data_IF_851463200218
#
_entry.id   IF_851463200218
#
_cell.length_a   1.000
_cell.length_b   1.000
_cell.length_c   1.000
_cell.angle_alpha   90.00
_cell.angle_beta   90.00
_cell.angle_gamma   90.00
#
_symmetry.space_group_name_H-M   'P 1'
#
loop_
_entity.id
_entity.type
_entity.pdbx_description
1 polymer ?
2 non-polymer ?
3 non-polymer ?
4 non-polymer ?
5 water ?
#
# COMPACT_ATOMS: atom_id res chain seq x y z
N UNK A 5 8.86 -15.93 21.76
CA UNK A 5 10.10 -16.32 21.01
C UNK A 5 10.14 -15.67 19.58
N UNK A 6 11.04 -14.71 19.39
CA UNK A 6 11.12 -14.08 18.09
C UNK A 6 11.74 -15.01 17.06
N UNK A 7 11.22 -15.05 15.82
CA UNK A 7 11.83 -15.87 14.74
C UNK A 7 12.32 -14.89 13.66
N UNK A 8 13.49 -15.15 13.05
CA UNK A 8 13.96 -14.23 12.00
C UNK A 8 13.52 -14.67 10.59
N UNK A 9 12.93 -15.85 10.49
CA UNK A 9 12.43 -16.38 9.22
C UNK A 9 11.41 -17.47 9.58
N UNK A 10 10.49 -17.71 8.67
CA UNK A 10 9.42 -18.66 8.90
C UNK A 10 9.51 -19.83 7.91
N UNK A 11 9.16 -21.01 8.38
CA UNK A 11 9.18 -22.16 7.45
C UNK A 11 7.97 -22.07 6.53
N UNK A 12 7.99 -22.84 5.46
CA UNK A 12 6.84 -22.83 4.54
C UNK A 12 5.53 -23.14 5.25
N UNK A 13 5.58 -24.06 6.22
CA UNK A 13 4.34 -24.44 6.90
C UNK A 13 3.84 -23.30 7.78
N UNK A 14 4.78 -22.65 8.46
CA UNK A 14 4.45 -21.51 9.33
C UNK A 14 3.83 -20.40 8.48
N UNK A 15 4.40 -20.20 7.30
CA UNK A 15 3.84 -19.17 6.42
C UNK A 15 2.41 -19.50 6.03
N UNK A 16 2.17 -20.76 5.68
CA UNK A 16 0.81 -21.16 5.32
C UNK A 16 -0.18 -20.91 6.48
N UNK A 17 0.24 -21.21 7.71
CA UNK A 17 -0.59 -21.03 8.88
C UNK A 17 -0.88 -19.55 9.15
N UNK A 18 0.12 -18.68 8.94
CA UNK A 18 -0.10 -17.24 9.17
C UNK A 18 -1.02 -16.73 8.06
N UNK A 19 -0.80 -17.20 6.84
CA UNK A 19 -1.67 -16.72 5.77
C UNK A 19 -3.14 -17.09 6.02
N UNK A 20 -3.39 -18.29 6.53
CA UNK A 20 -4.76 -18.73 6.84
C UNK A 20 -5.36 -17.82 7.91
N UNK A 21 -4.56 -17.47 8.93
CA UNK A 21 -5.04 -16.55 10.01
C UNK A 21 -5.41 -15.18 9.43
N UNK A 22 -4.52 -14.66 8.57
CA UNK A 22 -4.79 -13.39 7.95
C UNK A 22 -6.04 -13.40 7.05
N UNK A 23 -6.18 -14.42 6.21
CA UNK A 23 -7.34 -14.42 5.31
C UNK A 23 -8.63 -14.64 6.09
N UNK A 24 -8.59 -15.48 7.10
CA UNK A 24 -9.81 -15.74 7.84
C UNK A 24 -10.24 -14.46 8.57
N UNK A 25 -9.27 -13.74 9.07
CA UNK A 25 -9.55 -12.52 9.81
C UNK A 25 -10.06 -11.45 8.89
N UNK A 26 -9.52 -11.42 7.68
CA UNK A 26 -9.99 -10.44 6.70
C UNK A 26 -11.48 -10.60 6.44
N UNK A 27 -11.92 -11.85 6.36
CA UNK A 27 -13.34 -12.12 6.10
C UNK A 27 -14.19 -11.67 7.28
N UNK A 28 -13.72 -11.93 8.50
CA UNK A 28 -14.52 -11.58 9.66
C UNK A 28 -14.56 -10.07 9.92
N UNK A 29 -13.40 -9.43 9.85
CA UNK A 29 -13.35 -8.00 10.14
C UNK A 29 -13.69 -7.06 8.97
N UNK A 30 -13.64 -7.58 7.76
CA UNK A 30 -13.94 -6.74 6.60
C UNK A 30 -12.79 -5.92 6.07
N UNK A 31 -11.62 -6.09 6.71
CA UNK A 31 -10.43 -5.35 6.29
C UNK A 31 -9.23 -6.25 6.62
N UNK A 32 -8.22 -6.27 5.75
CA UNK A 32 -7.07 -7.15 6.03
C UNK A 32 -6.34 -6.59 7.25
N UNK A 33 -5.98 -7.47 8.18
CA UNK A 33 -5.30 -7.02 9.41
C UNK A 33 -3.84 -6.61 9.24
N UNK A 34 -3.18 -7.16 8.23
CA UNK A 34 -1.82 -6.75 7.95
C UNK A 34 -1.80 -6.39 6.43
N UNK A 35 -0.88 -5.51 6.08
CA UNK A 35 -0.74 -5.01 4.72
C UNK A 35 -0.01 -5.97 3.79
N UNK A 36 -0.07 -5.63 2.52
CA UNK A 36 0.53 -6.50 1.50
C UNK A 36 2.04 -6.72 1.72
N UNK A 37 2.74 -5.69 2.21
CA UNK A 37 4.17 -5.82 2.41
C UNK A 37 4.46 -6.90 3.48
N UNK A 38 3.57 -7.01 4.46
CA UNK A 38 3.80 -8.07 5.50
C UNK A 38 3.67 -9.45 4.85
N UNK A 39 2.70 -9.63 3.96
CA UNK A 39 2.57 -10.93 3.29
C UNK A 39 3.83 -11.22 2.47
N UNK A 40 4.41 -10.21 1.82
CA UNK A 40 5.67 -10.50 1.10
C UNK A 40 6.77 -10.83 2.11
N UNK A 41 6.79 -10.16 3.25
CA UNK A 41 7.83 -10.43 4.26
C UNK A 41 7.76 -11.84 4.88
N UNK A 42 6.60 -12.48 4.83
CA UNK A 42 6.51 -13.82 5.43
C UNK A 42 7.51 -14.78 4.80
N UNK A 43 7.82 -14.59 3.52
CA UNK A 43 8.75 -15.50 2.89
C UNK A 43 10.16 -14.95 2.68
N UNK A 44 10.54 -13.91 3.41
CA UNK A 44 11.90 -13.35 3.27
C UNK A 44 12.52 -13.35 4.64
N UNK A 45 13.76 -12.87 4.72
CA UNK A 45 14.46 -12.93 6.00
C UNK A 45 14.80 -11.53 6.53
N UNK A 46 14.01 -10.56 6.18
CA UNK A 46 14.30 -9.17 6.55
C UNK A 46 13.66 -8.67 7.82
N UNK A 47 12.71 -9.43 8.34
CA UNK A 47 11.93 -8.93 9.49
C UNK A 47 11.91 -9.93 10.58
N UNK A 48 11.20 -9.59 11.67
CA UNK A 48 11.10 -10.53 12.78
C UNK A 48 9.65 -10.87 13.03
N UNK A 49 9.42 -12.05 13.56
CA UNK A 49 8.04 -12.56 13.66
C UNK A 49 7.76 -13.16 15.01
N UNK A 50 6.52 -13.02 15.51
CA UNK A 50 6.11 -13.65 16.75
C UNK A 50 4.91 -14.49 16.36
N UNK A 51 4.88 -15.77 16.78
CA UNK A 51 3.77 -16.63 16.48
C UNK A 51 3.25 -17.10 17.83
N UNK A 52 1.94 -17.02 17.99
CA UNK A 52 1.29 -17.51 19.23
C UNK A 52 0.39 -18.66 18.82
N UNK A 53 0.62 -19.82 19.45
CA UNK A 53 -0.10 -21.04 19.17
C UNK A 53 -1.23 -21.26 20.17
N UNK A 54 -2.27 -21.99 19.77
CA UNK A 54 -3.36 -22.29 20.68
C UNK A 54 -2.95 -23.46 21.57
N UNK A 55 -3.87 -23.97 22.39
CA UNK A 55 -3.58 -25.12 23.27
C UNK A 55 -3.87 -26.44 22.54
N UNK A 59 -3.05 -27.38 17.57
CA UNK A 59 -3.24 -25.99 17.97
C UNK A 59 -2.78 -25.06 16.87
N UNK A 60 -3.73 -24.48 16.10
CA UNK A 60 -3.40 -23.56 15.00
C UNK A 60 -2.72 -22.31 15.53
N UNK A 61 -2.25 -21.46 14.63
CA UNK A 61 -1.65 -20.18 15.08
C UNK A 61 -2.82 -19.21 15.32
N UNK A 62 -2.89 -18.61 16.50
CA UNK A 62 -4.02 -17.73 16.79
C UNK A 62 -3.57 -16.27 16.99
N UNK A 63 -2.26 -16.03 16.95
CA UNK A 63 -1.77 -14.66 17.06
C UNK A 63 -0.51 -14.49 16.21
N UNK A 64 -0.34 -13.34 15.56
CA UNK A 64 0.88 -13.18 14.74
C UNK A 64 1.28 -11.72 14.75
N UNK A 65 2.57 -11.44 14.88
CA UNK A 65 2.99 -10.02 14.77
C UNK A 65 4.21 -10.01 13.87
N UNK A 66 4.26 -9.00 13.01
CA UNK A 66 5.46 -8.81 12.18
C UNK A 66 6.12 -7.52 12.65
N UNK A 67 7.45 -7.51 12.81
CA UNK A 67 8.11 -6.25 13.24
C UNK A 67 9.16 -6.00 12.13
N UNK A 68 9.02 -4.85 11.46
CA UNK A 68 9.96 -4.50 10.40
C UNK A 68 10.95 -3.48 10.96
N UNK A 69 12.24 -3.61 10.65
CA UNK A 69 13.19 -2.66 11.19
C UNK A 69 13.21 -1.38 10.39
N UNK A 70 13.91 -0.39 10.90
CA UNK A 70 14.03 0.91 10.22
C UNK A 70 14.61 0.64 8.82
N UNK A 71 14.14 1.39 7.82
CA UNK A 71 14.63 1.21 6.46
C UNK A 71 14.42 2.58 5.85
N UNK A 72 15.45 3.13 5.21
CA UNK A 72 15.29 4.43 4.61
C UNK A 72 14.91 5.50 5.60
N UNK A 73 13.93 6.31 5.24
CA UNK A 73 13.52 7.38 6.12
C UNK A 73 12.58 6.86 7.20
N UNK A 74 12.18 5.59 7.13
CA UNK A 74 11.24 5.13 8.14
C UNK A 74 11.80 4.37 9.33
N UNK A 75 11.04 4.37 10.43
CA UNK A 75 11.44 3.65 11.65
C UNK A 75 10.81 2.27 11.72
N UNK A 76 10.91 1.61 12.89
CA UNK A 76 10.38 0.25 13.05
C UNK A 76 8.84 0.30 13.00
N UNK A 77 8.24 -0.74 12.44
CA UNK A 77 6.76 -0.77 12.31
C UNK A 77 6.32 -2.17 12.60
N UNK A 78 5.25 -2.29 13.35
CA UNK A 78 4.70 -3.61 13.67
C UNK A 78 3.25 -3.72 13.17
N UNK A 79 2.83 -4.93 12.74
CA UNK A 79 1.44 -5.15 12.32
C UNK A 79 1.10 -6.43 13.04
N UNK A 80 -0.16 -6.57 13.46
CA UNK A 80 -0.43 -7.78 14.25
C UNK A 80 -1.87 -8.13 14.17
N UNK A 81 -2.15 -9.40 14.44
CA UNK A 81 -3.54 -9.87 14.35
C UNK A 81 -3.73 -11.02 15.32
N UNK A 82 -4.95 -11.07 15.87
CA UNK A 82 -5.35 -12.14 16.77
C UNK A 82 -6.65 -12.76 16.18
N UNK A 83 -6.70 -14.09 16.12
CA UNK A 83 -7.85 -14.87 15.60
C UNK A 83 -9.11 -14.29 16.23
N UNK A 84 -10.15 -14.06 15.41
CA UNK A 84 -11.38 -13.48 15.96
C UNK A 84 -11.94 -14.22 17.17
N UNK A 85 -11.76 -15.52 17.20
CA UNK A 85 -12.31 -16.30 18.32
C UNK A 85 -11.40 -16.45 19.53
N UNK A 86 -10.24 -15.80 19.47
CA UNK A 86 -9.27 -15.85 20.56
C UNK A 86 -9.04 -14.45 21.12
N UNK A 87 -9.91 -13.49 20.76
CA UNK A 87 -9.75 -12.13 21.21
C UNK A 87 -10.17 -11.96 22.65
N UNK A 88 -9.70 -10.86 23.27
CA UNK A 88 -9.94 -10.54 24.68
C UNK A 88 -9.40 -11.58 25.63
N UNK A 89 -8.29 -12.22 25.27
CA UNK A 89 -7.60 -13.16 26.13
C UNK A 89 -6.20 -12.65 26.46
N UNK A 90 -5.92 -11.40 26.05
CA UNK A 90 -4.66 -10.77 26.35
C UNK A 90 -3.54 -11.03 25.34
N UNK A 91 -3.86 -11.72 24.26
CA UNK A 91 -2.81 -12.05 23.31
C UNK A 91 -2.28 -10.81 22.59
N UNK A 92 -3.20 -9.96 22.17
CA UNK A 92 -2.82 -8.72 21.43
C UNK A 92 -1.91 -7.85 22.31
N UNK A 93 -2.28 -7.72 23.58
CA UNK A 93 -1.46 -6.95 24.52
C UNK A 93 -0.08 -7.60 24.70
N UNK A 94 -0.06 -8.93 24.85
CA UNK A 94 1.20 -9.63 25.07
C UNK A 94 2.15 -9.37 23.90
N UNK A 95 1.64 -9.48 22.68
CA UNK A 95 2.49 -9.31 21.45
C UNK A 95 2.93 -7.87 21.31
N UNK A 96 2.02 -6.94 21.53
CA UNK A 96 2.38 -5.52 21.40
C UNK A 96 3.45 -5.15 22.46
N UNK A 97 3.31 -5.65 23.70
CA UNK A 97 4.32 -5.32 24.72
C UNK A 97 5.67 -5.89 24.30
N UNK A 98 5.68 -7.05 23.67
CA UNK A 98 6.95 -7.64 23.25
C UNK A 98 7.63 -6.79 22.23
N UNK A 99 6.87 -6.24 21.29
CA UNK A 99 7.48 -5.41 20.27
C UNK A 99 7.99 -4.13 20.87
N UNK A 100 7.21 -3.51 21.74
CA UNK A 100 7.61 -2.27 22.38
C UNK A 100 8.90 -2.48 23.23
N UNK A 101 8.99 -3.63 23.88
CA UNK A 101 10.18 -3.86 24.69
C UNK A 101 11.40 -4.08 23.80
N UNK A 102 11.19 -4.78 22.68
CA UNK A 102 12.30 -5.08 21.77
C UNK A 102 12.87 -3.81 21.11
N UNK A 103 12.04 -2.81 20.85
CA UNK A 103 12.51 -1.57 20.19
C UNK A 103 12.67 -0.43 21.18
N UNK A 104 12.54 -0.77 22.47
CA UNK A 104 12.65 0.25 23.52
C UNK A 104 11.64 1.38 23.32
N UNK A 105 10.43 1.02 22.87
CA UNK A 105 9.36 1.94 22.70
C UNK A 105 9.36 2.76 21.46
N UNK A 106 10.22 2.45 20.53
CA UNK A 106 10.31 3.27 19.32
C UNK A 106 9.49 2.87 18.08
N UNK A 107 8.86 1.71 18.08
CA UNK A 107 8.13 1.29 16.90
C UNK A 107 6.72 1.80 16.89
N UNK A 108 6.14 1.87 15.69
CA UNK A 108 4.74 2.24 15.53
C UNK A 108 3.92 0.92 15.24
N UNK A 109 2.60 1.03 15.25
CA UNK A 109 1.74 -0.12 14.97
C UNK A 109 0.68 0.36 13.96
N UNK A 110 0.44 -0.41 12.89
CA UNK A 110 -0.65 -0.04 11.98
C UNK A 110 -1.99 -0.65 12.48
N UNK A 111 -3.04 0.15 12.44
CA UNK A 111 -4.38 -0.36 12.70
C UNK A 111 -5.12 -0.05 11.34
N UNK A 112 -5.17 -1.03 10.45
CA UNK A 112 -5.83 -0.82 9.16
C UNK A 112 -7.33 -0.75 9.37
N UNK A 113 -7.91 0.34 8.85
CA UNK A 113 -9.37 0.56 8.99
C UNK A 113 -9.72 1.19 10.36
N UNK A 114 -8.73 1.28 11.25
CA UNK A 114 -8.86 1.87 12.60
C UNK A 114 -10.19 1.33 13.22
N UNK A 115 -10.25 0.01 13.29
CA UNK A 115 -11.44 -0.62 13.85
C UNK A 115 -11.57 -0.39 15.36
N UNK A 116 -12.80 -0.51 15.87
CA UNK A 116 -13.00 -0.26 17.32
C UNK A 116 -12.09 -1.09 18.26
N UNK A 117 -11.87 -2.39 17.95
CA UNK A 117 -11.01 -3.12 18.89
C UNK A 117 -9.61 -2.55 18.92
N UNK A 118 -9.08 -2.17 17.77
CA UNK A 118 -7.75 -1.60 17.76
C UNK A 118 -7.70 -0.26 18.52
N UNK A 119 -8.72 0.56 18.32
CA UNK A 119 -8.75 1.86 19.03
C UNK A 119 -8.72 1.61 20.53
N UNK A 120 -9.47 0.61 20.95
CA UNK A 120 -9.57 0.32 22.36
C UNK A 120 -8.27 -0.26 22.91
N UNK A 121 -7.59 -1.09 22.12
CA UNK A 121 -6.34 -1.71 22.53
C UNK A 121 -5.26 -0.64 22.63
N UNK A 122 -5.30 0.31 21.69
CA UNK A 122 -4.33 1.38 21.69
C UNK A 122 -4.50 2.22 22.97
N UNK A 123 -5.75 2.45 23.39
CA UNK A 123 -5.92 3.23 24.63
C UNK A 123 -5.47 2.45 25.87
N UNK A 124 -5.75 1.16 25.86
CA UNK A 124 -5.38 0.33 27.01
C UNK A 124 -3.85 0.27 27.12
N UNK A 125 -3.14 0.43 26.01
CA UNK A 125 -1.68 0.39 26.05
C UNK A 125 -1.05 1.76 26.20
N UNK A 126 -1.85 2.82 26.18
CA UNK A 126 -1.26 4.15 26.32
C UNK A 126 -0.67 4.71 25.02
N UNK A 127 -1.11 4.19 23.88
CA UNK A 127 -0.60 4.69 22.60
C UNK A 127 -1.51 5.81 22.02
N UNK A 128 -0.96 6.62 21.12
CA UNK A 128 -1.75 7.65 20.48
C UNK A 128 -1.53 7.58 18.96
N UNK A 129 -2.53 8.01 18.19
CA UNK A 129 -2.34 8.02 16.75
C UNK A 129 -1.33 9.06 16.28
N UNK A 130 -0.36 8.67 15.46
CA UNK A 130 0.65 9.63 15.00
C UNK A 130 0.72 9.80 13.48
N UNK A 131 0.00 8.95 12.75
CA UNK A 131 0.02 8.99 11.31
C UNK A 131 -1.35 8.56 10.82
N UNK A 132 -1.92 9.25 9.86
CA UNK A 132 -3.25 8.85 9.35
C UNK A 132 -3.12 8.66 7.85
N UNK A 133 -3.38 7.44 7.41
CA UNK A 133 -3.33 7.09 5.99
C UNK A 133 -4.82 6.90 5.59
N UNK A 134 -5.24 7.79 4.72
CA UNK A 134 -6.66 7.77 4.30
C UNK A 134 -6.84 6.91 3.06
N UNK A 135 -7.85 6.06 3.05
CA UNK A 135 -8.15 5.34 1.80
C UNK A 135 -9.34 6.12 1.18
N UNK A 136 -9.18 6.56 -0.07
CA UNK A 136 -10.26 7.29 -0.79
C UNK A 136 -10.78 6.45 -1.96
N UNK A 137 -12.02 6.68 -2.40
CA UNK A 137 -12.49 5.87 -3.55
C UNK A 137 -13.34 6.78 -4.44
N UNK A 138 -13.51 6.34 -5.68
CA UNK A 138 -14.28 7.06 -6.68
C UNK A 138 -14.96 5.97 -7.52
N UNK A 139 -16.23 6.13 -7.86
CA UNK A 139 -16.83 5.07 -8.69
C UNK A 139 -16.21 5.18 -10.10
N UNK A 140 -16.36 4.12 -10.89
CA UNK A 140 -15.83 4.14 -12.25
C UNK A 140 -16.93 4.41 -13.28
N UNK A 141 -17.79 5.36 -12.95
CA UNK A 141 -18.86 5.80 -13.85
C UNK A 141 -18.33 7.19 -14.24
N UNK A 142 -18.96 7.83 -15.21
CA UNK A 142 -18.55 9.15 -15.65
C UNK A 142 -17.04 9.42 -15.69
N UNK A 143 -16.33 8.60 -16.45
CA UNK A 143 -14.87 8.72 -16.58
C UNK A 143 -14.38 10.01 -17.24
N UNK A 144 -13.18 10.47 -16.87
CA UNK A 144 -12.62 11.70 -17.44
C UNK A 144 -12.15 11.52 -18.87
N UNK A 145 -11.94 12.65 -19.53
CA UNK A 145 -11.42 12.71 -20.90
C UNK A 145 -10.05 13.30 -20.61
N UNK A 146 -8.99 12.50 -20.69
CA UNK A 146 -7.77 13.24 -20.38
C UNK A 146 -7.17 14.01 -21.55
N UNK A 147 -6.63 15.19 -21.21
CA UNK A 147 -5.98 16.12 -22.13
C UNK A 147 -4.48 15.87 -22.09
N UNK A 148 -3.89 15.37 -23.16
CA UNK A 148 -2.46 15.14 -23.13
C UNK A 148 -1.76 16.32 -23.83
N UNK A 149 -0.99 17.10 -23.08
CA UNK A 149 -0.25 18.27 -23.58
C UNK A 149 0.81 17.91 -24.61
N UNK A 150 1.13 18.86 -25.49
CA UNK A 150 2.18 18.64 -26.48
C UNK A 150 3.47 18.55 -25.68
N UNK A 151 4.39 17.70 -26.10
CA UNK A 151 5.63 17.59 -25.38
C UNK A 151 5.61 16.38 -24.45
N UNK A 152 4.48 15.69 -24.40
CA UNK A 152 4.34 14.50 -23.55
C UNK A 152 3.86 13.28 -24.39
N UNK A 153 4.51 12.12 -24.24
CA UNK A 153 4.00 10.94 -24.92
C UNK A 153 3.78 9.91 -23.80
N UNK A 154 2.73 9.13 -23.92
CA UNK A 154 2.43 8.14 -22.91
C UNK A 154 2.58 6.73 -23.49
N UNK A 155 3.14 5.82 -22.72
CA UNK A 155 3.14 4.43 -23.19
C UNK A 155 3.15 3.56 -21.93
N UNK A 156 3.28 2.25 -22.08
CA UNK A 156 3.26 1.45 -20.87
C UNK A 156 4.59 0.73 -20.70
N UNK A 157 4.75 0.04 -19.58
CA UNK A 157 5.97 -0.60 -19.17
C UNK A 157 6.47 -1.63 -20.18
N UNK A 158 7.73 -1.47 -20.54
CA UNK A 158 8.28 -2.35 -21.57
C UNK A 158 9.15 -3.46 -21.00
N UNK A 159 9.49 -3.38 -19.73
CA UNK A 159 10.35 -4.39 -19.19
C UNK A 159 11.43 -3.69 -18.43
N UNK A 160 12.46 -4.44 -18.08
CA UNK A 160 13.53 -3.91 -17.26
C UNK A 160 14.33 -2.74 -17.83
N UNK A 161 14.23 -2.49 -19.13
CA UNK A 161 14.94 -1.36 -19.71
C UNK A 161 14.34 -0.03 -19.18
N UNK A 162 13.10 -0.12 -18.71
CA UNK A 162 12.44 1.06 -18.15
C UNK A 162 12.72 1.23 -16.64
N UNK A 163 13.37 0.27 -15.99
CA UNK A 163 13.56 0.38 -14.52
C UNK A 163 14.41 1.54 -14.01
N UNK A 164 15.48 1.86 -14.73
CA UNK A 164 16.33 2.94 -14.30
C UNK A 164 15.60 4.26 -14.20
N UNK A 165 14.81 4.59 -15.21
CA UNK A 165 14.05 5.85 -15.20
C UNK A 165 12.96 5.77 -14.15
N UNK A 166 12.34 4.60 -14.06
CA UNK A 166 11.26 4.49 -13.07
C UNK A 166 11.83 4.71 -11.67
N UNK A 167 12.96 4.08 -11.38
CA UNK A 167 13.58 4.24 -10.06
C UNK A 167 14.04 5.67 -9.83
N UNK A 168 14.64 6.29 -10.86
CA UNK A 168 15.06 7.67 -10.68
C UNK A 168 13.87 8.61 -10.27
N UNK A 169 12.75 8.49 -10.98
CA UNK A 169 11.59 9.33 -10.72
C UNK A 169 10.96 8.92 -9.37
N UNK A 170 10.86 7.63 -9.13
CA UNK A 170 10.27 7.20 -7.84
C UNK A 170 11.06 7.77 -6.66
N UNK A 171 12.36 7.60 -6.68
CA UNK A 171 13.18 8.05 -5.56
C UNK A 171 13.24 9.59 -5.43
N UNK A 172 13.15 10.31 -6.54
CA UNK A 172 13.11 11.76 -6.45
C UNK A 172 11.72 12.20 -5.89
N UNK A 173 10.64 11.62 -6.39
CA UNK A 173 9.31 12.06 -5.95
C UNK A 173 8.99 11.63 -4.52
N UNK A 174 9.53 10.50 -4.12
CA UNK A 174 9.25 9.95 -2.78
C UNK A 174 10.42 10.05 -1.77
N UNK A 175 11.33 10.98 -2.02
CA UNK A 175 12.45 11.21 -1.12
C UNK A 175 11.87 11.52 0.27
N UNK A 176 12.32 10.75 1.25
CA UNK A 176 11.83 10.95 2.58
C UNK A 176 10.58 10.16 2.94
N UNK A 177 9.96 9.46 1.99
CA UNK A 177 8.74 8.69 2.29
C UNK A 177 9.24 7.44 2.98
N UNK A 178 8.67 7.11 4.16
CA UNK A 178 9.12 5.94 4.89
C UNK A 178 9.05 4.62 4.22
N UNK A 179 8.11 4.42 3.29
CA UNK A 179 8.08 3.11 2.63
C UNK A 179 8.33 3.14 1.11
N UNK A 180 7.98 4.27 0.51
CA UNK A 180 8.04 4.38 -0.94
C UNK A 180 9.37 4.95 -1.41
N UNK A 181 10.10 5.65 -0.55
CA UNK A 181 11.38 6.22 -0.98
C UNK A 181 12.57 5.26 -0.93
N UNK A 182 13.67 5.63 -1.60
CA UNK A 182 14.90 4.83 -1.56
C UNK A 182 14.83 3.40 -2.04
N UNK A 183 14.08 3.23 -3.12
CA UNK A 183 13.89 1.90 -3.71
C UNK A 183 15.08 1.47 -4.57
N UNK A 184 15.24 0.17 -4.73
CA UNK A 184 16.30 -0.37 -5.59
C UNK A 184 15.58 -1.30 -6.52
N UNK A 185 16.31 -1.95 -7.43
CA UNK A 185 15.68 -2.84 -8.38
C UNK A 185 14.97 -4.00 -7.69
N UNK A 186 15.42 -4.32 -6.48
CA UNK A 186 14.79 -5.42 -5.76
C UNK A 186 13.30 -5.16 -5.46
N UNK A 187 12.96 -3.92 -5.08
CA UNK A 187 11.55 -3.59 -4.80
C UNK A 187 10.72 -3.75 -6.04
N UNK A 188 11.24 -3.32 -7.19
CA UNK A 188 10.46 -3.53 -8.43
C UNK A 188 10.26 -5.01 -8.72
N UNK A 189 11.32 -5.78 -8.57
CA UNK A 189 11.25 -7.23 -8.85
C UNK A 189 10.25 -7.96 -7.95
N UNK A 190 10.19 -7.63 -6.67
CA UNK A 190 9.24 -8.30 -5.79
C UNK A 190 7.77 -7.97 -6.13
N UNK A 191 7.55 -6.83 -6.75
CA UNK A 191 6.18 -6.51 -7.11
C UNK A 191 5.86 -7.09 -8.47
N UNK A 192 6.86 -7.22 -9.36
CA UNK A 192 6.62 -7.84 -10.65
C UNK A 192 6.24 -9.31 -10.47
N UNK A 193 6.67 -9.91 -9.36
CA UNK A 193 6.34 -11.31 -9.16
C UNK A 193 4.96 -11.49 -8.53
N UNK A 194 4.29 -10.40 -8.21
CA UNK A 194 2.96 -10.50 -7.61
C UNK A 194 1.94 -10.90 -8.71
N UNK A 195 0.94 -11.69 -8.32
CA UNK A 195 -0.10 -12.16 -9.23
C UNK A 195 -0.83 -11.01 -9.97
N UNK A 196 -0.95 -9.87 -9.30
CA UNK A 196 -1.68 -8.78 -9.91
C UNK A 196 -0.85 -7.94 -10.86
N UNK A 197 0.45 -8.19 -10.92
CA UNK A 197 1.28 -7.34 -11.80
C UNK A 197 0.90 -7.40 -13.27
N UNK A 198 0.70 -6.25 -13.90
CA UNK A 198 0.29 -6.20 -15.31
C UNK A 198 1.07 -5.07 -15.93
N UNK A 199 1.98 -5.37 -16.86
CA UNK A 199 2.74 -4.25 -17.46
C UNK A 199 1.87 -3.26 -18.17
N UNK A 200 0.72 -3.70 -18.70
CA UNK A 200 -0.15 -2.78 -19.41
C UNK A 200 -0.77 -1.77 -18.40
N UNK A 201 -0.72 -2.07 -17.12
CA UNK A 201 -1.28 -1.15 -16.12
C UNK A 201 -0.27 -0.22 -15.50
N UNK A 202 0.99 -0.25 -15.96
CA UNK A 202 2.01 0.67 -15.42
C UNK A 202 2.18 1.70 -16.55
N UNK A 203 1.65 2.90 -16.33
CA UNK A 203 1.61 3.96 -17.34
C UNK A 203 2.76 4.94 -17.13
N UNK A 204 3.49 5.23 -18.20
CA UNK A 204 4.66 6.08 -18.15
C UNK A 204 4.48 7.35 -19.03
N UNK A 205 4.87 8.49 -18.49
CA UNK A 205 4.74 9.75 -19.23
C UNK A 205 6.14 10.25 -19.46
N UNK A 206 6.52 10.32 -20.74
CA UNK A 206 7.85 10.75 -21.17
C UNK A 206 7.85 12.11 -21.85
N UNK A 207 8.95 12.84 -21.71
CA UNK A 207 9.03 14.14 -22.37
C UNK A 207 9.26 13.89 -23.86
N UNK A 208 8.71 14.77 -24.70
CA UNK A 208 8.92 14.62 -26.13
C UNK A 208 9.50 15.94 -26.62
N UNK A 209 10.26 15.81 -27.72
CA UNK A 209 10.99 16.89 -28.36
C UNK A 209 10.78 18.31 -27.95
N UNK A 210 9.53 18.79 -28.03
CA UNK A 210 9.36 20.20 -27.62
C UNK A 210 10.13 20.56 -26.35
N UNK A 211 10.01 19.73 -25.33
CA UNK A 211 10.65 19.96 -24.03
C UNK A 211 12.16 19.79 -24.05
N UNK A 212 12.79 20.40 -23.05
CA UNK A 212 14.25 20.40 -22.92
C UNK A 212 14.88 18.99 -22.98
N UNK A 213 14.23 18.01 -22.36
CA UNK A 213 14.80 16.67 -22.31
C UNK A 213 13.96 15.55 -22.90
N UNK A 214 13.99 15.42 -24.22
CA UNK A 214 13.20 14.35 -24.84
C UNK A 214 13.64 12.99 -24.35
N UNK A 215 12.66 12.10 -24.15
CA UNK A 215 12.94 10.73 -23.69
C UNK A 215 13.12 10.56 -22.20
N UNK A 216 13.02 11.65 -21.43
CA UNK A 216 13.22 11.50 -19.99
C UNK A 216 11.87 11.18 -19.38
N UNK A 217 11.81 10.26 -18.42
CA UNK A 217 10.49 9.98 -17.83
C UNK A 217 10.07 11.18 -16.95
N UNK A 218 8.82 11.64 -17.09
CA UNK A 218 8.35 12.80 -16.29
C UNK A 218 7.54 12.29 -15.09
N UNK A 219 6.88 11.15 -15.25
CA UNK A 219 6.07 10.63 -14.15
C UNK A 219 5.48 9.32 -14.50
N UNK A 220 4.83 8.65 -13.52
CA UNK A 220 4.24 7.38 -13.86
C UNK A 220 3.05 7.16 -12.95
N UNK A 221 2.21 6.24 -13.40
CA UNK A 221 1.04 5.86 -12.61
C UNK A 221 0.97 4.36 -12.71
N UNK A 222 1.22 3.70 -11.56
CA UNK A 222 1.18 2.26 -11.53
C UNK A 222 -0.20 1.89 -11.04
N UNK A 223 -0.99 1.20 -11.86
CA UNK A 223 -2.32 0.84 -11.43
C UNK A 223 -2.32 -0.60 -10.98
N UNK A 224 -3.28 -0.95 -10.14
CA UNK A 224 -3.32 -2.33 -9.68
C UNK A 224 -4.79 -2.80 -9.62
N UNK A 225 -5.07 -4.01 -10.13
CA UNK A 225 -6.43 -4.58 -10.00
C UNK A 225 -6.35 -5.56 -8.83
N UNK A 226 -7.22 -5.41 -7.84
CA UNK A 226 -7.17 -6.30 -6.66
C UNK A 226 -7.69 -7.68 -7.01
N UNK A 227 -6.91 -8.72 -6.69
CA UNK A 227 -7.34 -10.07 -7.05
C UNK A 227 -8.45 -10.69 -6.25
N UNK A 228 -8.57 -10.29 -5.00
CA UNK A 228 -9.58 -10.89 -4.13
C UNK A 228 -10.79 -10.03 -3.91
N UNK A 229 -11.02 -9.06 -4.81
CA UNK A 229 -12.17 -8.18 -4.69
C UNK A 229 -12.62 -7.82 -6.11
N UNK A 230 -13.75 -8.39 -6.56
CA UNK A 230 -14.24 -8.08 -7.92
C UNK A 230 -14.47 -6.57 -8.09
N UNK A 231 -14.20 -6.07 -9.28
CA UNK A 231 -14.43 -4.68 -9.56
C UNK A 231 -13.70 -3.64 -8.73
N UNK A 232 -12.50 -3.95 -8.24
CA UNK A 232 -11.76 -2.95 -7.47
C UNK A 232 -10.40 -2.65 -8.07
N UNK A 233 -10.15 -1.41 -8.45
CA UNK A 233 -8.83 -1.05 -8.98
C UNK A 233 -8.16 -0.08 -8.03
N UNK A 234 -6.87 0.24 -8.25
CA UNK A 234 -6.16 1.12 -7.35
C UNK A 234 -5.13 1.99 -8.03
N UNK A 235 -5.02 3.23 -7.58
CA UNK A 235 -3.97 4.15 -8.00
C UNK A 235 -2.88 3.74 -6.99
N UNK A 236 -2.10 2.71 -7.37
CA UNK A 236 -1.15 2.06 -6.47
C UNK A 236 0.10 2.90 -6.17
N UNK A 237 0.71 3.50 -7.19
CA UNK A 237 1.82 4.44 -6.96
C UNK A 237 1.66 5.49 -8.07
N UNK A 238 1.57 6.75 -7.64
CA UNK A 238 1.48 7.86 -8.61
C UNK A 238 2.58 8.82 -8.24
N UNK A 239 3.46 9.13 -9.20
CA UNK A 239 4.54 10.03 -8.87
C UNK A 239 5.02 10.84 -10.07
N UNK A 240 5.34 12.10 -9.77
CA UNK A 240 5.86 13.02 -10.83
C UNK A 240 7.23 13.56 -10.40
N UNK A 241 8.20 13.57 -11.30
CA UNK A 241 9.52 14.10 -11.02
C UNK A 241 9.32 15.53 -10.47
N UNK A 242 9.95 15.88 -9.33
CA UNK A 242 9.84 17.19 -8.73
C UNK A 242 10.13 18.29 -9.76
N UNK A 243 11.04 18.04 -10.69
CA UNK A 243 11.38 19.03 -11.71
C UNK A 243 10.18 19.33 -12.65
N UNK A 244 9.17 18.45 -12.68
CA UNK A 244 8.05 18.63 -13.60
C UNK A 244 6.71 18.73 -12.89
N UNK A 245 6.75 18.93 -11.59
CA UNK A 245 5.54 19.04 -10.78
C UNK A 245 4.87 20.42 -10.98
N UNK A 246 3.61 20.49 -10.57
CA UNK A 246 2.75 21.66 -10.66
C UNK A 246 2.52 22.15 -12.09
N UNK A 247 2.45 21.21 -13.02
CA UNK A 247 2.18 21.53 -14.42
C UNK A 247 1.00 20.72 -14.96
N UNK A 248 0.20 20.16 -14.06
CA UNK A 248 -0.96 19.37 -14.47
C UNK A 248 -0.68 17.89 -14.80
N UNK A 249 0.57 17.45 -14.70
CA UNK A 249 0.85 16.05 -15.06
C UNK A 249 0.25 15.03 -14.09
N UNK A 250 0.21 15.36 -12.79
CA UNK A 250 -0.37 14.41 -11.82
C UNK A 250 -1.87 14.14 -12.09
N UNK A 251 -2.60 15.22 -12.34
CA UNK A 251 -4.01 15.11 -12.63
C UNK A 251 -4.21 14.29 -13.92
N UNK A 252 -3.40 14.61 -14.93
CA UNK A 252 -3.48 13.89 -16.21
C UNK A 252 -3.20 12.40 -16.04
N UNK A 253 -2.07 12.07 -15.41
CA UNK A 253 -1.75 10.67 -15.16
C UNK A 253 -2.86 9.95 -14.39
N UNK A 254 -3.39 10.58 -13.36
CA UNK A 254 -4.45 9.91 -12.56
C UNK A 254 -5.63 9.63 -13.50
N UNK A 255 -5.99 10.63 -14.33
CA UNK A 255 -7.13 10.43 -15.24
C UNK A 255 -6.92 9.29 -16.22
N UNK A 256 -5.72 9.22 -16.82
CA UNK A 256 -5.38 8.14 -17.77
C UNK A 256 -5.49 6.76 -17.09
N UNK A 257 -5.00 6.66 -15.87
CA UNK A 257 -5.10 5.40 -15.15
C UNK A 257 -6.54 5.02 -14.85
N UNK A 258 -7.37 5.98 -14.49
CA UNK A 258 -8.80 5.70 -14.24
C UNK A 258 -9.43 5.18 -15.53
N UNK A 259 -9.10 5.82 -16.66
CA UNK A 259 -9.60 5.32 -17.96
C UNK A 259 -9.14 3.86 -18.20
N UNK A 260 -7.87 3.58 -17.95
CA UNK A 260 -7.30 2.26 -18.14
C UNK A 260 -8.01 1.24 -17.25
N UNK A 261 -8.22 1.61 -16.01
CA UNK A 261 -8.91 0.66 -15.11
C UNK A 261 -10.39 0.44 -15.50
N UNK A 262 -11.06 1.50 -15.92
CA UNK A 262 -12.49 1.43 -16.29
C UNK A 262 -12.67 0.38 -17.41
N UNK A 263 -11.73 0.38 -18.34
CA UNK A 263 -11.75 -0.57 -19.45
C UNK A 263 -11.48 -2.01 -19.02
N UNK A 264 -10.70 -2.20 -17.97
CA UNK A 264 -10.41 -3.54 -17.51
C UNK A 264 -11.40 -4.12 -16.52
N UNK A 265 -12.14 -3.25 -15.81
CA UNK A 265 -13.07 -3.71 -14.79
C UNK A 265 -14.52 -3.93 -15.21
N UNK A 269 -20.42 -9.15 -19.04
CA UNK A 269 -21.43 -9.99 -19.65
C UNK A 269 -22.51 -10.47 -18.68
N UNK A 270 -23.49 -11.16 -19.24
CA UNK A 270 -24.60 -11.66 -18.48
C UNK A 270 -24.16 -12.39 -17.21
N UNK A 271 -23.16 -13.25 -17.35
CA UNK A 271 -22.71 -14.07 -16.23
C UNK A 271 -21.63 -13.48 -15.30
N UNK A 272 -21.29 -12.23 -15.55
CA UNK A 272 -20.35 -11.54 -14.67
C UNK A 272 -21.27 -11.02 -13.57
N UNK A 273 -20.81 -11.06 -12.31
CA UNK A 273 -21.68 -10.56 -11.24
C UNK A 273 -21.87 -9.06 -11.40
N UNK A 274 -23.02 -8.55 -10.99
CA UNK A 274 -23.29 -7.13 -11.06
C UNK A 274 -22.48 -6.50 -9.93
N UNK A 275 -21.60 -5.58 -10.27
CA UNK A 275 -20.80 -4.95 -9.24
C UNK A 275 -20.50 -3.55 -9.74
N UNK A 276 -20.64 -2.53 -8.89
CA UNK A 276 -20.27 -1.27 -9.45
C UNK A 276 -18.80 -1.14 -9.18
N UNK A 277 -18.01 -1.10 -10.26
CA UNK A 277 -16.57 -1.00 -10.08
C UNK A 277 -16.12 0.31 -9.45
N UNK A 278 -15.02 0.26 -8.72
CA UNK A 278 -14.56 1.48 -8.10
C UNK A 278 -13.04 1.49 -8.12
N UNK A 279 -12.45 2.67 -7.95
CA UNK A 279 -10.98 2.75 -7.82
C UNK A 279 -10.70 3.37 -6.42
N UNK A 280 -9.70 2.80 -5.74
CA UNK A 280 -9.36 3.25 -4.39
C UNK A 280 -7.91 3.73 -4.46
N UNK A 281 -7.48 4.46 -3.44
CA UNK A 281 -6.09 4.86 -3.31
C UNK A 281 -5.87 5.16 -1.83
N UNK A 282 -4.59 5.16 -1.43
CA UNK A 282 -4.20 5.52 -0.08
C UNK A 282 -3.39 6.78 -0.20
N UNK A 283 -3.55 7.68 0.76
CA UNK A 283 -2.76 8.89 0.76
C UNK A 283 -2.64 9.40 2.20
N UNK A 284 -1.44 9.88 2.54
CA UNK A 284 -1.21 10.45 3.90
C UNK A 284 -2.13 11.67 4.04
N UNK A 285 -2.71 11.81 5.22
CA UNK A 285 -3.60 12.91 5.49
C UNK A 285 -2.90 14.26 5.28
N UNK A 286 -1.60 14.34 5.50
CA UNK A 286 -0.90 15.63 5.35
C UNK A 286 -0.20 15.88 4.00
N UNK A 287 -0.46 15.02 3.02
CA UNK A 287 0.13 15.19 1.69
C UNK A 287 -0.81 16.12 0.92
N UNK A 288 -0.70 17.42 1.19
CA UNK A 288 -1.58 18.42 0.60
C UNK A 288 -1.71 18.37 -0.92
N UNK A 289 -0.58 18.29 -1.63
CA UNK A 289 -0.61 18.27 -3.11
C UNK A 289 -1.47 17.14 -3.66
N UNK A 290 -1.25 15.96 -3.11
CA UNK A 290 -2.00 14.82 -3.60
C UNK A 290 -3.47 14.87 -3.24
N UNK A 291 -3.77 15.25 -2.01
CA UNK A 291 -5.18 15.30 -1.64
C UNK A 291 -5.92 16.26 -2.56
N UNK A 292 -5.31 17.40 -2.86
CA UNK A 292 -5.97 18.33 -3.81
C UNK A 292 -6.20 17.69 -5.19
N UNK A 293 -5.18 17.00 -5.71
CA UNK A 293 -5.31 16.31 -6.99
C UNK A 293 -6.49 15.33 -6.95
N UNK A 294 -6.55 14.50 -5.91
CA UNK A 294 -7.65 13.53 -5.82
C UNK A 294 -9.05 14.16 -5.58
N UNK A 295 -9.13 15.21 -4.75
CA UNK A 295 -10.42 15.87 -4.51
C UNK A 295 -10.96 16.41 -5.83
N UNK A 296 -10.05 16.93 -6.63
CA UNK A 296 -10.40 17.48 -7.94
C UNK A 296 -10.99 16.47 -8.87
N UNK A 297 -10.64 15.21 -8.66
CA UNK A 297 -11.11 14.16 -9.54
C UNK A 297 -12.27 13.33 -8.94
N UNK A 298 -12.87 13.83 -7.87
CA UNK A 298 -14.04 13.17 -7.31
C UNK A 298 -13.88 12.07 -6.30
N UNK A 299 -12.68 11.90 -5.77
CA UNK A 299 -12.47 10.86 -4.77
C UNK A 299 -12.98 11.38 -3.46
N UNK A 300 -13.47 10.46 -2.62
CA UNK A 300 -13.94 10.86 -1.31
C UNK A 300 -13.44 9.84 -0.33
N UNK A 301 -13.39 10.23 0.93
CA UNK A 301 -12.91 9.32 1.98
C UNK A 301 -13.73 8.05 2.09
N UNK A 302 -13.05 6.93 2.38
CA UNK A 302 -13.68 5.64 2.51
C UNK A 302 -13.33 4.99 3.86
N UNK A 303 -12.07 5.04 4.25
CA UNK A 303 -11.69 4.46 5.55
C UNK A 303 -10.37 5.07 5.92
N UNK A 304 -9.92 4.87 7.15
CA UNK A 304 -8.69 5.46 7.59
C UNK A 304 -7.79 4.42 8.22
N UNK A 305 -6.51 4.41 7.88
CA UNK A 305 -5.58 3.49 8.60
C UNK A 305 -4.78 4.40 9.56
N UNK A 306 -4.66 3.99 10.81
CA UNK A 306 -3.99 4.83 11.78
C UNK A 306 -2.76 4.13 12.32
N UNK A 307 -1.64 4.86 12.38
CA UNK A 307 -0.42 4.28 12.96
C UNK A 307 -0.34 4.82 14.42
N UNK A 308 -0.19 3.90 15.38
CA UNK A 308 -0.14 4.26 16.79
C UNK A 308 1.25 4.15 17.37
N UNK A 309 1.57 5.04 18.33
CA UNK A 309 2.91 4.96 18.96
C UNK A 309 2.84 5.58 20.33
N UNK A 310 3.94 5.51 21.06
CA UNK A 310 3.97 6.15 22.38
C UNK A 310 3.85 7.66 22.12
N UNK A 311 3.12 8.36 22.98
CA UNK A 311 2.92 9.81 22.77
C UNK A 311 4.24 10.55 22.58
N UNK A 312 5.23 10.15 23.24
X LIG B 1 -0.35 1.33 2.80
X LIG B 1 -0.32 1.76 1.40
X LIG B 1 2.03 1.99 3.20
X LIG B 1 0.91 0.93 3.38
X LIG B 1 3.30 1.41 3.63
X LIG B 1 3.06 3.35 1.53
X LIG B 1 0.04 0.60 0.57
X LIG B 1 0.74 3.29 -0.17
X LIG B 1 0.67 0.62 4.84
X LIG B 1 0.71 2.82 1.26
X LIG B 1 2.10 2.32 1.72
X LIG B 1 -0.25 -0.44 4.92
X LIG B 1 -2.11 -2.42 1.10
X LIG B 1 -2.20 -2.89 -0.38
X LIG B 1 -1.03 -0.29 0.38
X LIG B 1 -0.90 -1.50 1.33
X LIG B 1 -1.22 0.37 -1.93
X LIG B 1 -2.27 -2.15 -2.68
X LIG B 1 0.39 -2.18 1.01
X LIG B 1 -3.37 -3.64 -0.55
X LIG B 1 -2.25 -1.69 -1.34
X LIG B 1 -1.06 -0.79 -1.10
X LIG B 1 -2.04 -3.55 1.98
X LIG B 1 0.74 4.62 -0.47
X LIG B 1 0.35 5.41 0.37
X LIG B 1 1.01 5.05 -1.93
X LIG B 1 -0.28 5.32 -2.55
X LIG B 1 1.82 6.36 -1.95
X LIG B 1 0.77 7.75 -1.19
X LIG C 1 -13.93 -3.62 22.67
X LIG C 1 -13.50 -2.94 23.75
X LIG C 1 -12.27 -2.98 24.33
X LIG C 1 -11.36 -3.83 23.71
X LIG C 1 -11.71 -4.61 22.57
X LIG C 1 -13.05 -4.50 22.03
X LIG C 1 -13.48 -5.17 20.97
X LIG C 1 -10.60 -5.36 22.17
X LIG C 1 -9.62 -5.06 23.00
X LIG C 1 -10.06 -4.13 23.94
X LIG C 1 -9.31 -3.52 25.02
X LIG C 1 -9.74 -3.99 26.42
X LIG C 1 -9.50 -3.00 27.44
X LIG C 1 -8.82 -5.15 26.59
X LIG C 1 -8.75 -5.65 27.94
X LIG C 1 -9.90 -6.51 28.59
X LIG C 1 -11.08 -5.58 28.76
X LIG C 1 -9.31 -6.95 29.91
X LIG C 1 -10.19 -7.65 27.69
X LIG C 1 -7.54 -4.56 26.06
X LIG C 1 -7.91 -3.78 24.97
X LIG C 1 -6.52 -5.63 25.64
X LIG C 1 -7.17 -6.57 24.82
X LIG C 1 -6.40 -7.89 24.29
X LIG C 1 -5.01 -7.90 24.73
X LIG C 1 -7.08 -9.16 24.83
X LIG C 1 -6.36 -7.83 22.69
X LIG C 1 -6.79 -8.94 21.67
X LIG C 1 -5.96 -10.16 21.92
X LIG C 1 -8.26 -9.16 21.67
X LIG C 1 -6.33 -8.13 20.32
X LIG C 1 -6.47 -6.68 18.46
X LIG C 1 -6.63 -6.77 20.02
X LIG C 1 -6.73 -5.20 18.01
X LIG C 1 -4.98 -7.12 18.15
X LIG C 1 -7.50 -7.67 17.73
X LIG C 1 -8.89 -7.19 17.92
X LIG C 1 -7.24 -7.83 16.25
X LIG C 1 -6.49 -8.69 15.83
X LIG C 1 -7.87 -6.93 15.49
X LIG C 1 -7.74 -6.92 14.00
X LIG C 1 -6.32 -6.44 13.57
X LIG C 1 -5.96 -5.07 14.16
X LIG C 1 -6.82 -4.15 14.31
X LIG C 1 -4.65 -4.93 14.39
X LIG C 1 -4.13 -3.63 14.82
X LIG C 1 -3.18 -3.73 15.98
X LIG C 1 -2.73 -2.03 16.47
X LIG C 1 -3.17 -2.03 18.27
X LIG C 1 -3.84 -2.95 18.71
X LIG C 1 -2.59 -0.86 19.05
X LIG D 1 -2.28 18.72 -9.68
X LIG D 1 -1.06 18.54 -10.67
X LIG D 1 -1.37 17.56 -11.68
X LIG D 1 -0.64 19.87 -11.20
X LIG D 1 0.07 18.07 -9.70
X LIG D 1 1.48 17.49 -9.99
X LIG D 1 1.79 17.21 -11.39
X LIG D 1 2.45 18.26 -9.17
X LIG D 1 1.28 16.05 -9.29
X LIG D 1 1.52 14.80 -7.31
X LIG D 1 0.72 15.91 -8.01
X LIG D 1 1.37 13.49 -8.15
X LIG D 1 0.87 14.50 -5.87
X LIG D 1 3.03 15.21 -7.17
X LIG D 1 3.13 16.38 -6.30
X LIG D 1 3.94 14.09 -6.64
X LIG D 1 4.48 13.29 -7.41
X LIG D 1 4.12 14.13 -5.30
X LIG D 1 5.07 13.28 -4.58
X LIG D 1 4.62 11.76 -4.70
X LIG D 1 3.24 11.60 -4.09
X LIG D 1 2.89 12.21 -3.09
X LIG D 1 2.43 10.88 -4.86
X LIG D 1 1.01 10.75 -4.56
X LIG D 1 0.74 9.47 -3.78
X LIG D 1 1.68 9.35 -2.26
#
# INVERSE_FOLDING_TARGET
>A
MTALDWRSALTADEQRSVRALVTATTAVDGVAPVGEQVLRELGQQRTEHLLVAGSRPGGPIIGYLNLSPPRGAGGAMAELVVHPQSRRRGIGTAMARAALAKTAGRNQFWAHGTLDPARATASALGLVGVRELIQMRRPLRDIPEPTIPDGVVIRTYAGTSDDAELLRVNNAAFAGHPEQGGWTAVQLAERRGEAWFDPDGLILAFGDSPRERPGRLLGFHWTKVHPDHPGLGEVYVLGVDPAAQRRGLGQMLTSIGIVSLARRLGGRKTLDPAVEPAVLLYVESDNVAAVRTYQSLGFTTYSVDTAYALAGTDN
>B hetero
1 MA8 O5 C1 C4 C5 O4 O3 O1 N2 C6 C2 C3 O6 C7A C8A C9 C10 O6A O7A O8 O9 C11 C12 O10 C7 O7 C8 N2A C15 S1
>C hetero
1 ACO N1A C2A N3A C4A C5A C6A N6A N7A C8A N9A C1B C2B O2B C3B O3B P3B O7A O8A O9A C4B O4B C5B O5B P1A O1A O2A O3A P2A O4A O5A O6A CBP CCP CDP CEP CAP OAP C9P O9P N8P C7P C6P C5P O5P N4P C3P C2P S1P C O CH3
>D hetero
1 COA O5B P1A O1A O2A O3A P2A O4A O5A O6A CBP CCP CDP CEP CAP OAP C9P O9P N8P C7P C6P C5P O5P N4P C3P C2P S1P
#
